data_IF_229703868178
#
_entry.id   IF_229703868178
#
_cell.length_a   1.000
_cell.length_b   1.000
_cell.length_c   1.000
_cell.angle_alpha   90.00
_cell.angle_beta   90.00
_cell.angle_gamma   90.00
#
_symmetry.space_group_name_H-M   'P 1'
#
loop_
_entity.id
_entity.type
_entity.pdbx_description
1 polymer ?
#
# COMPACT_ATOMS: atom_id res chain seq x y z
N UNK A 1 -6.76 5.51 -32.52
CA UNK A 1 -8.27 4.77 -31.37
C UNK A 1 -7.65 5.36 -30.05
N UNK A 2 -8.37 5.75 -29.09
CA UNK A 2 -8.42 6.31 -27.92
C UNK A 2 -8.71 4.82 -27.47
N UNK A 3 -7.25 4.21 -26.28
CA UNK A 3 -7.95 3.01 -25.62
C UNK A 3 -9.11 3.29 -24.59
N UNK A 4 -9.43 2.16 -24.52
CA UNK A 4 -10.79 2.32 -23.12
C UNK A 4 -10.41 2.58 -21.91
N UNK A 5 -10.22 3.93 -21.47
CA UNK A 5 -9.92 3.64 -19.51
C UNK A 5 -10.73 2.72 -19.03
N UNK A 6 -9.92 1.54 -18.08
CA UNK A 6 -11.11 1.11 -17.28
C UNK A 6 -11.28 1.56 -16.00
N UNK A 7 -12.08 1.43 -15.14
CA UNK A 7 -12.07 1.88 -13.60
C UNK A 7 -11.92 0.37 -12.88
N UNK A 8 -10.78 0.45 -12.29
CA UNK A 8 -10.67 -0.89 -11.36
C UNK A 8 -11.10 -0.55 -9.98
N UNK A 9 -11.86 -1.57 -8.75
CA UNK A 9 -12.02 -1.63 -7.43
C UNK A 9 -10.13 -2.40 -6.87
N UNK A 10 -10.34 -1.01 -6.23
CA UNK A 10 -8.69 -1.89 -5.26
C UNK A 10 -8.83 -2.16 -3.75
N UNK A 11 -9.06 -3.29 -3.39
CA UNK A 11 -9.58 -3.57 -2.54
C UNK A 11 -8.47 -3.89 -1.55
N UNK A 12 -8.47 -3.40 -0.63
CA UNK A 12 -6.84 -3.58 0.53
C UNK A 12 -7.11 -2.81 2.13
N UNK A 13 -6.03 -3.45 2.56
CA UNK A 13 -5.53 -3.41 3.82
C UNK A 13 -4.27 -3.79 4.35
N UNK A 14 -4.08 -3.36 5.69
CA UNK A 14 -2.34 -3.62 5.53
C UNK A 14 -2.19 -3.20 7.37
N UNK A 15 -1.66 -4.51 7.83
CA UNK A 15 -1.28 -3.82 9.66
C UNK A 15 0.23 -3.18 9.09
N UNK A 16 0.30 -1.76 9.63
CA UNK A 16 -0.53 -0.89 10.42
C UNK A 16 -1.40 -0.20 9.69
N UNK A 17 -0.56 0.63 8.58
CA UNK A 17 -1.28 1.21 7.65
C UNK A 17 -0.18 1.45 6.09
N UNK A 18 -0.95 1.72 5.33
CA UNK A 18 -0.39 1.84 3.81
C UNK A 18 -0.42 3.30 3.07
N UNK A 19 -0.21 3.32 2.57
CA UNK A 19 -0.02 4.47 1.07
C UNK A 19 -0.44 3.51 -0.11
N UNK A 20 -1.38 3.82 -0.72
CA UNK A 20 -1.33 3.60 -2.37
C UNK A 20 -1.09 4.16 -3.40
N UNK A 21 -0.24 3.78 -4.59
CA UNK A 21 -0.06 4.47 -5.84
C UNK A 21 -0.52 3.52 -7.02
N UNK A 22 -1.13 3.96 -7.75
CA UNK A 22 -1.09 3.61 -9.35
C UNK A 22 -0.61 4.17 -10.08
N UNK A 23 0.39 3.37 -11.08
CA UNK A 23 1.25 4.31 -11.92
C UNK A 23 2.53 5.13 -11.52
N UNK A 24 2.31 4.84 -10.11
CA UNK A 24 2.99 6.68 -9.42
C UNK A 24 2.04 7.58 -9.14
N UNK A 25 0.80 7.65 -9.49
CA UNK A 25 -0.28 8.37 -9.30
C UNK A 25 -0.44 8.15 -7.79
N UNK A 26 -0.68 9.02 -6.53
CA UNK A 26 -1.33 8.68 -5.24
C UNK A 26 -2.48 9.08 -5.14
N UNK A 27 -3.28 7.68 -4.36
CA UNK A 27 -4.69 7.43 -4.61
C UNK A 27 -4.83 7.59 -3.44
N UNK A 28 -4.13 7.29 -2.44
CA UNK A 28 -4.85 7.33 -0.78
C UNK A 28 -3.82 6.72 0.33
N UNK A 29 -4.49 6.13 1.51
CA UNK A 29 -4.34 5.81 2.75
C UNK A 29 -4.97 5.17 3.40
N UNK A 30 -4.39 4.35 4.21
CA UNK A 30 -5.05 3.32 5.37
C UNK A 30 -4.87 2.40 5.68
N UNK A 31 -5.25 1.39 6.86
CA UNK A 31 -6.81 1.35 6.37
C UNK A 31 -7.58 2.81 7.66
N UNK A 32 -8.68 2.69 7.55
CA UNK A 32 -9.21 3.01 9.21
C UNK A 32 -8.41 2.39 10.38
N UNK A 33 -8.73 3.26 10.99
CA UNK A 33 -8.41 1.94 12.61
C UNK A 33 -9.37 1.41 13.07
N UNK A 34 -8.98 -0.28 13.23
CA UNK A 34 -9.87 -0.96 13.67
C UNK A 34 -9.24 -2.26 14.68
N UNK A 35 -9.87 -3.03 15.04
CA UNK A 35 -9.46 -3.66 15.59
C UNK A 35 -8.64 -4.88 15.61
N UNK A 36 -8.15 -5.60 16.17
CA UNK A 36 -6.80 -6.79 15.16
C UNK A 36 -7.65 -7.59 14.94
N UNK A 37 -8.97 -8.17 15.96
CA UNK A 37 -9.83 -9.45 15.29
C UNK A 37 -11.14 -8.65 14.34
N UNK A 38 -10.77 -7.34 14.10
CA UNK A 38 -11.91 -7.06 13.32
C UNK A 38 -11.22 -5.82 12.13
N UNK A 39 -10.26 -6.22 11.33
CA UNK A 39 -9.59 -4.86 10.96
C UNK A 39 -10.08 -4.95 10.12
N UNK A 40 -10.45 -3.28 9.49
CA UNK A 40 -10.90 -2.89 8.50
C UNK A 40 -10.39 -2.94 6.74
N UNK A 41 -10.85 -2.75 5.84
CA UNK A 41 -10.04 -2.78 4.50
C UNK A 41 -11.05 -1.71 3.87
N UNK A 42 -10.37 -0.78 2.77
CA UNK A 42 -10.67 0.12 1.92
C UNK A 42 -11.18 -0.38 1.04
N UNK A 43 -11.74 0.33 0.10
CA UNK A 43 -12.35 -0.03 -1.89
C UNK A 43 -12.05 1.04 -2.30
N UNK A 44 -10.74 1.21 -3.15
CA UNK A 44 -10.43 2.67 -4.16
C UNK A 44 -11.15 1.76 -5.57
N UNK A 45 -11.68 3.26 -5.81
CA UNK A 45 -11.96 3.28 -7.47
C UNK A 45 -10.75 4.44 -8.23
N UNK A 46 -10.53 3.34 -8.95
CA UNK A 46 -8.88 4.04 -9.83
C UNK A 46 -8.99 3.53 -11.29
N UNK A 47 -8.49 4.64 -11.49
CA UNK A 47 -8.19 4.03 -13.08
C UNK A 47 -7.35 3.51 -13.42
N UNK A 48 -7.19 2.35 -14.35
CA UNK A 48 -5.78 1.86 -15.21
C UNK A 48 -6.12 2.22 -16.57
N UNK A 49 -4.89 1.69 -16.89
CA UNK A 49 -4.13 2.33 -18.67
C UNK A 49 -3.94 1.09 -19.35
N UNK A 50 -4.82 0.78 -20.37
CA UNK A 50 -4.39 -0.41 -21.26
C UNK A 50 -3.01 -1.35 -21.40
N UNK A 51 -2.85 -1.90 -20.82
CA UNK A 51 -1.64 -2.81 -20.89
C UNK A 51 -0.94 -2.83 -19.49
N UNK A 52 0.27 -3.29 -19.51
CA UNK A 52 0.80 -2.92 -18.51
C UNK A 52 0.83 -2.01 -16.95
N UNK A 53 -0.27 -2.16 -15.95
CA UNK A 53 -0.40 -1.27 -14.61
C UNK A 53 0.72 -1.87 -13.50
N UNK A 54 1.10 -0.58 -12.61
CA UNK A 54 1.90 -0.90 -11.56
C UNK A 54 0.86 -0.61 -10.51
N UNK A 55 0.84 -1.33 -9.33
CA UNK A 55 0.21 -0.88 -7.83
C UNK A 55 1.59 -0.84 -6.85
N UNK A 56 1.52 -0.37 -6.54
CA UNK A 56 2.55 -0.12 -5.28
C UNK A 56 2.24 0.47 -3.97
N UNK A 57 2.47 -0.12 -2.74
CA UNK A 57 2.34 0.46 -1.38
C UNK A 57 3.25 0.34 -0.32
N UNK A 58 3.19 1.33 -0.01
CA UNK A 58 4.17 1.86 1.36
C UNK A 58 3.69 1.47 2.44
N UNK A 59 4.07 0.47 3.09
CA UNK A 59 3.30 0.07 4.23
C UNK A 59 3.79 0.36 5.41
N UNK A 60 3.90 0.69 6.64
CA UNK A 60 4.08 1.14 7.73
C UNK A 60 3.82 0.18 8.77
N UNK A 61 4.53 -0.90 9.53
CA UNK A 61 4.15 -1.62 10.44
C UNK A 61 4.79 -0.66 11.83
N UNK A 62 4.23 -0.93 13.05
CA UNK A 62 4.12 -0.40 14.06
C UNK A 62 4.40 -2.07 15.11
N UNK A 63 5.60 -2.11 15.10
CA UNK A 63 6.04 -2.96 16.83
C UNK A 63 5.89 -2.73 17.77
N UNK A 64 5.87 -1.74 18.21
CA UNK A 64 5.61 -1.37 19.67
C UNK A 64 4.11 -0.90 20.12
N UNK A 65 3.67 -2.29 20.84
CA UNK A 65 2.82 -1.86 21.59
C UNK A 65 1.97 -0.75 22.19
N UNK A 66 1.22 -0.20 21.80
CA UNK A 66 0.92 1.15 22.99
C UNK A 66 -0.69 1.26 22.31
N UNK A 67 -1.32 2.19 23.21
CA UNK A 67 -2.40 2.74 23.06
C UNK A 67 -3.71 2.35 21.63
N UNK A 68 -3.00 2.23 20.86
CA UNK A 68 -3.19 2.57 19.60
C UNK A 68 -3.33 1.85 18.41
N UNK A 69 -2.25 0.83 18.80
CA UNK A 69 -1.88 -0.56 17.82
C UNK A 69 -1.55 -1.91 18.37
N UNK A 70 -2.59 -2.71 17.85
CA UNK A 70 -2.36 -4.16 18.50
C UNK A 70 -0.81 -4.37 18.38
N UNK A 71 -0.04 -5.51 18.23
CA UNK A 71 1.50 -6.12 18.23
C UNK A 71 1.25 -6.95 17.39
N UNK A 72 0.68 -7.35 16.24
CA UNK A 72 0.50 -8.38 15.41
C UNK A 72 1.42 -8.53 14.24
N UNK A 73 1.94 -9.69 13.84
CA UNK A 73 2.22 -9.40 12.69
C UNK A 73 2.27 -8.86 11.66
N UNK A 74 3.34 -8.08 10.78
CA UNK A 74 2.74 -6.97 9.65
C UNK A 74 2.83 -7.47 8.36
N UNK A 75 1.57 -6.96 7.73
CA UNK A 75 1.14 -7.56 6.96
C UNK A 75 0.73 -6.30 5.45
N UNK A 76 0.37 -6.99 4.18
CA UNK A 76 -0.59 -6.24 3.18
C UNK A 76 -1.55 -7.19 2.26
N UNK A 77 -2.84 -7.18 2.43
CA UNK A 77 -3.74 -7.69 1.20
C UNK A 77 -3.89 -6.96 0.30
N UNK A 78 -4.20 -6.93 -0.73
CA UNK A 78 -4.76 -6.18 -1.61
C UNK A 78 -5.79 -7.80 -2.64
N UNK A 79 -6.56 -7.32 -2.95
CA UNK A 79 -7.52 -7.75 -4.33
C UNK A 79 -7.93 -6.60 -5.52
N UNK A 80 -7.34 -6.84 -6.81
CA UNK A 80 -8.26 -6.12 -7.61
C UNK A 80 -8.71 -6.39 -8.72
N UNK A 81 -10.20 -5.64 -8.61
CA UNK A 81 -11.30 -5.89 -9.60
C UNK A 81 -11.22 -5.14 -11.11
N UNK A 82 -11.39 -5.84 -12.14
CA UNK A 82 -12.13 -5.35 -13.57
C UNK A 82 -13.43 -5.52 -13.67
N UNK A 83 -14.23 -4.48 -13.34
CA UNK A 83 -16.43 -5.43 -13.52
C UNK A 83 -16.25 -6.15 -12.28
N UNK A 84 -16.28 -7.79 -12.47
CA UNK A 84 -16.88 -8.28 -11.97
C UNK A 84 -15.51 -9.70 -11.68
N UNK A 85 -14.17 -9.34 -12.53
CA UNK A 85 -13.20 -9.52 -12.52
C UNK A 85 -12.57 -9.66 -11.56
N UNK A 86 -12.05 -10.57 -11.01
CA UNK A 86 -10.33 -10.10 -10.22
C UNK A 86 -8.92 -10.87 -10.93
N UNK A 87 -8.68 -9.85 -10.99
CA UNK A 87 -7.01 -9.39 -12.09
C UNK A 87 -6.14 -9.79 -11.42
N UNK A 88 -5.98 -9.04 -9.98
CA UNK A 88 -4.50 -9.53 -9.28
C UNK A 88 -5.27 -9.39 -7.69
N UNK A 89 -4.44 -10.27 -7.27
CA UNK A 89 -3.86 -10.34 -5.83
C UNK A 89 -2.67 -10.56 -5.34
N UNK A 90 -2.63 -9.55 -3.90
CA UNK A 90 -1.31 -10.09 -3.47
C UNK A 90 -0.56 -11.53 -2.79
N UNK A 91 0.38 -12.10 -3.66
CA UNK A 91 0.78 -13.26 -3.46
C UNK A 91 2.60 -13.66 -3.63
N UNK A 92 2.87 -14.38 -3.20
CA UNK A 92 4.67 -14.24 -3.55
C UNK A 92 5.29 -13.97 -5.04
N UNK A 93 4.86 -13.37 -5.91
CA UNK A 93 5.07 -12.95 -7.09
C UNK A 93 5.52 -11.62 -6.64
N UNK A 94 4.82 -11.06 -5.57
CA UNK A 94 5.48 -9.25 -5.58
C UNK A 94 6.78 -8.77 -5.20
N UNK A 95 7.06 -7.84 -5.44
CA UNK A 95 8.24 -7.26 -5.10
C UNK A 95 8.05 -6.54 -3.77
N UNK A 96 9.23 -6.72 -2.95
CA UNK A 96 8.97 -6.28 -1.97
C UNK A 96 10.72 -5.42 -1.41
N UNK A 97 10.36 -4.70 -0.50
CA UNK A 97 11.73 -3.99 0.13
C UNK A 97 11.58 -3.41 1.10
N UNK A 98 12.33 -3.28 2.08
CA UNK A 98 12.36 -2.70 3.03
C UNK A 98 12.89 -1.48 3.23
N UNK A 99 12.45 -0.26 3.47
CA UNK A 99 12.28 1.31 3.60
C UNK A 99 13.63 1.60 4.26
N UNK A 100 14.92 2.03 3.70
CA UNK A 100 15.62 2.71 4.56
C UNK A 100 15.87 4.34 4.65
N UNK A 101 14.53 4.22 4.16
CA UNK A 101 14.82 6.17 3.91
C UNK A 101 13.90 6.55 5.36
N UNK A 102 12.89 6.08 5.95
CA UNK A 102 12.34 5.92 7.26
C UNK A 102 13.48 5.39 8.33
N UNK A 103 13.67 6.41 9.35
CA UNK A 103 14.34 5.92 11.02
C UNK A 103 12.98 6.27 11.93
N UNK A 104 13.37 4.93 12.97
CA UNK A 104 12.57 5.48 13.99
C UNK A 104 13.37 6.59 15.07
N UNK A 105 12.46 7.61 15.72
CA UNK A 105 12.95 8.31 16.66
C UNK A 105 12.58 7.87 17.98
N UNK A 106 13.41 7.73 18.88
CA UNK A 106 13.46 7.26 20.06
C UNK A 106 11.97 7.60 20.62
N UNK A 107 11.33 7.50 21.41
CA UNK A 107 9.84 7.77 22.12
C UNK A 107 8.79 8.46 20.97
N UNK A 108 9.17 7.75 19.60
CA UNK A 108 7.92 8.25 18.79
C UNK A 108 7.61 7.02 18.01
N UNK A 109 5.77 6.91 18.36
CA UNK A 109 5.40 5.45 17.40
C UNK A 109 5.18 5.93 16.06
N UNK A 110 5.57 6.99 15.46
CA UNK A 110 5.59 7.58 14.19
C UNK A 110 6.86 7.94 13.52
N UNK A 111 7.58 6.90 12.92
CA UNK A 111 9.10 7.05 11.99
C UNK A 111 8.66 8.74 11.00
N UNK A 112 9.03 10.09 11.49
CA UNK A 112 9.10 11.50 11.08
C UNK A 112 10.22 11.76 10.41
N UNK A 113 11.55 10.92 10.31
CA UNK A 113 12.94 11.29 10.43
C UNK A 113 13.35 10.40 8.75
N UNK A 114 13.02 11.19 7.75
CA UNK A 114 13.31 10.62 6.13
C UNK A 114 14.36 11.22 5.58
N UNK A 115 14.90 10.24 5.28
CA UNK A 115 16.43 10.18 4.37
C UNK A 115 16.11 10.11 2.83
N UNK A 116 15.42 11.38 2.25
CA UNK A 116 15.51 11.48 0.94
C UNK A 116 16.56 10.53 -0.19
N UNK A 117 17.89 10.26 0.42
CA UNK A 117 19.06 9.56 -0.23
C UNK A 117 18.86 8.33 -0.21
N UNK A 118 18.34 7.45 0.36
CA UNK A 118 18.11 6.09 0.85
C UNK A 118 16.78 5.75 0.31
N UNK A 119 16.00 7.06 -0.24
CA UNK A 119 14.61 6.14 -1.07
C UNK A 119 15.20 5.65 -2.53
N UNK A 120 14.60 4.56 -2.69
CA UNK A 120 14.38 3.93 -4.60
C UNK A 120 13.49 4.98 -5.33
N UNK A 121 14.67 5.99 -6.32
CA UNK A 121 13.49 6.30 -6.87
C UNK A 121 12.89 6.15 -7.95
N UNK A 122 11.10 6.01 -8.16
CA UNK A 122 10.50 5.54 -8.56
C UNK A 122 10.08 4.54 -8.66
N UNK A 123 9.93 3.71 -7.37
CA UNK A 123 9.63 2.60 -6.69
C UNK A 123 8.22 2.48 -7.45
N UNK A 124 7.62 3.36 -7.17
CA UNK A 124 5.99 3.29 -7.62
C UNK A 124 5.60 3.76 -8.98
N UNK A 125 6.45 3.81 -9.47
CA UNK A 125 6.75 3.79 -11.03
C UNK A 125 6.78 2.69 -12.38
N UNK A 126 5.90 2.67 -13.25
CA UNK A 126 5.82 1.03 -14.16
C UNK A 126 7.31 0.91 -14.60
N UNK A 127 7.76 0.01 -14.62
CA UNK A 127 9.27 -0.39 -15.00
C UNK A 127 10.59 -0.36 -14.05
N UNK A 128 9.95 0.19 -12.98
CA UNK A 128 10.79 -0.13 -11.59
C UNK A 128 11.22 -1.82 -11.27
#
# INVERSE_FOLDING_TARGET
MRKAEGKARVHCTADSKYRLWINGEYIGFGPARGHSEHPYYDTHVVPLRAGRNTIAFLVQHYTEGGNIFSPVEGGLICQVEVGTTVVATTDGSWGTLSSKAYRGIAGMIFPESFDARAEPHGWQQPGF
#
